data_IF_082677683452
#
_entry.id   IF_082677683452
#
_cell.length_a   1.000
_cell.length_b   1.000
_cell.length_c   1.000
_cell.angle_alpha   90.00
_cell.angle_beta   90.00
_cell.angle_gamma   90.00
#
_symmetry.space_group_name_H-M   'P 1'
#
loop_
_entity.id
_entity.type
_entity.pdbx_description
1 polymer ?
#
# COMPACT_ATOMS: atom_id res chain seq x y z
N UNK A 1 4.23 -24.66 67.77
CA UNK A 1 5.50 -24.68 66.80
C UNK A 1 4.65 -24.18 65.80
N UNK A 2 5.23 -22.52 65.40
CA UNK A 2 4.42 -22.00 64.73
C UNK A 2 5.70 -22.20 63.20
N UNK A 3 5.10 -22.84 62.43
CA UNK A 3 6.12 -23.23 61.20
C UNK A 3 6.14 -22.19 60.53
N UNK A 4 6.92 -21.22 60.32
CA UNK A 4 6.74 -19.97 59.63
C UNK A 4 6.99 -20.53 58.16
N UNK A 5 6.68 -20.43 57.12
CA UNK A 5 6.76 -20.85 55.77
C UNK A 5 7.51 -19.59 55.66
N UNK A 6 8.80 -19.68 55.76
CA UNK A 6 9.61 -18.84 55.07
C UNK A 6 10.25 -19.14 53.56
N UNK A 7 9.43 -18.89 52.82
CA UNK A 7 9.56 -18.90 51.59
C UNK A 7 10.88 -18.68 50.95
N UNK A 8 11.66 -19.55 50.27
CA UNK A 8 12.83 -18.87 50.08
C UNK A 8 13.57 -17.98 49.43
N UNK A 9 14.25 -16.56 49.74
CA UNK A 9 14.51 -15.30 49.49
C UNK A 9 14.56 -15.89 47.98
N UNK A 10 13.84 -14.46 47.04
CA UNK A 10 13.62 -14.96 45.19
C UNK A 10 13.58 -13.58 44.68
N UNK A 11 14.06 -13.25 43.56
CA UNK A 11 13.62 -11.94 43.32
C UNK A 11 12.46 -11.64 42.70
N UNK A 12 11.86 -10.55 42.08
CA UNK A 12 10.83 -10.58 41.71
C UNK A 12 10.51 -9.32 41.47
N UNK A 13 10.16 -9.69 39.83
CA UNK A 13 10.07 -8.76 38.82
C UNK A 13 8.52 -7.67 39.12
N UNK A 14 8.95 -6.31 39.09
CA UNK A 14 7.96 -5.12 39.17
C UNK A 14 8.18 -4.19 37.97
N UNK A 15 6.88 -4.36 37.15
CA UNK A 15 6.84 -3.23 36.25
C UNK A 15 6.03 -1.97 36.05
N UNK A 16 6.53 -0.60 35.59
CA UNK A 16 5.41 0.35 35.61
C UNK A 16 6.11 1.00 34.94
N UNK A 17 5.71 2.11 33.72
CA UNK A 17 3.81 1.56 33.80
C UNK A 17 3.42 0.28 33.20
N UNK A 18 2.58 0.00 32.79
CA UNK A 18 1.99 -1.61 32.73
C UNK A 18 1.91 -1.33 31.07
N UNK A 19 1.95 -0.25 30.40
CA UNK A 19 1.91 -0.19 29.20
C UNK A 19 2.57 0.96 28.46
N UNK A 20 3.17 1.77 27.31
CA UNK A 20 3.69 2.90 27.05
C UNK A 20 3.48 3.62 26.11
N UNK A 21 3.11 4.63 26.65
CA UNK A 21 2.41 5.93 25.93
C UNK A 21 3.62 6.64 25.48
N UNK A 22 3.76 6.68 24.12
CA UNK A 22 4.91 7.53 23.72
C UNK A 22 4.50 8.85 23.05
N UNK A 23 3.56 9.16 23.27
CA UNK A 23 1.82 10.24 22.90
C UNK A 23 2.58 10.99 21.38
N UNK A 24 2.90 11.72 21.23
CA UNK A 24 2.79 12.43 19.83
C UNK A 24 4.05 12.41 19.06
N UNK A 25 4.21 11.45 17.60
CA UNK A 25 5.16 11.14 17.33
C UNK A 25 5.13 12.24 16.08
N UNK A 26 6.20 12.92 15.89
CA UNK A 26 6.36 14.07 14.42
C UNK A 26 7.67 13.10 13.97
N UNK A 27 7.46 12.28 13.00
CA UNK A 27 8.90 12.21 11.92
C UNK A 27 9.45 12.84 11.62
N UNK A 28 9.43 14.59 11.39
CA UNK A 28 10.01 15.38 10.98
C UNK A 28 10.60 15.92 12.13
N UNK A 29 10.35 15.54 13.45
CA UNK A 29 11.25 16.08 14.38
C UNK A 29 11.86 15.15 15.28
N UNK A 30 12.71 15.37 16.35
CA UNK A 30 13.72 14.65 16.99
C UNK A 30 12.88 13.68 18.48
N UNK A 31 12.69 13.03 18.52
CA UNK A 31 11.98 12.27 19.51
C UNK A 31 12.80 12.87 21.22
N UNK A 32 11.29 13.34 22.11
CA UNK A 32 11.56 14.08 23.18
C UNK A 32 10.61 13.27 23.81
N UNK A 33 10.87 13.54 25.19
CA UNK A 33 9.77 13.07 26.30
C UNK A 33 8.57 13.24 25.96
N UNK A 34 7.38 12.49 25.66
CA UNK A 34 6.70 12.63 25.17
C UNK A 34 5.86 12.40 23.97
N UNK A 35 7.21 12.91 23.49
CA UNK A 35 7.12 12.75 21.53
C UNK A 35 7.50 11.80 21.04
N UNK A 36 7.29 10.71 21.34
CA UNK A 36 7.93 9.20 20.82
C UNK A 36 8.73 8.56 21.86
N UNK A 37 8.56 9.74 23.20
CA UNK A 37 9.64 8.74 24.23
C UNK A 37 8.86 8.53 25.47
N UNK A 38 9.17 7.05 25.76
CA UNK A 38 8.21 6.72 27.21
C UNK A 38 9.08 5.88 27.88
N UNK A 39 9.07 6.15 28.93
CA UNK A 39 9.69 5.39 30.08
C UNK A 39 9.13 4.14 31.05
N UNK A 40 9.72 2.94 31.17
CA UNK A 40 9.42 2.25 31.62
C UNK A 40 10.92 1.93 33.16
N UNK A 41 9.88 1.87 34.42
CA UNK A 41 11.03 1.76 35.55
C UNK A 41 10.59 0.10 36.23
N UNK A 42 11.59 -0.32 36.01
CA UNK A 42 11.88 -1.88 36.36
C UNK A 42 12.20 -1.86 37.96
N UNK A 43 11.63 -2.40 38.91
CA UNK A 43 12.06 -2.93 40.16
C UNK A 43 12.22 -3.94 40.66
N UNK A 44 13.12 -4.26 41.63
CA UNK A 44 13.40 -5.37 42.54
C UNK A 44 12.26 -5.87 43.49
N UNK A 45 11.48 -5.90 43.81
CA UNK A 45 10.30 -6.30 44.82
C UNK A 45 10.80 -7.32 46.37
N UNK A 46 11.77 -8.51 45.31
CA UNK A 46 12.55 -9.91 45.94
C UNK A 46 13.38 -9.45 47.19
N UNK A 47 14.00 -10.29 47.70
CA UNK A 47 15.31 -10.52 48.46
C UNK A 47 16.45 -11.00 47.95
N UNK A 48 16.62 -10.90 46.67
CA UNK A 48 18.15 -11.42 45.62
C UNK A 48 18.06 -10.75 44.43
N UNK A 49 19.26 -10.46 44.22
CA UNK A 49 19.51 -9.53 43.11
C UNK A 49 18.81 -10.35 41.97
N UNK A 50 17.95 -9.16 41.26
CA UNK A 50 17.11 -9.27 39.91
C UNK A 50 17.96 -8.99 38.64
N UNK A 51 18.13 -9.99 38.04
CA UNK A 51 18.89 -9.99 36.44
C UNK A 51 18.00 -10.29 35.02
N UNK A 52 17.85 -9.86 34.12
CA UNK A 52 17.04 -9.58 33.21
C UNK A 52 17.42 -8.76 31.81
N UNK A 53 17.08 -8.81 30.55
CA UNK A 53 17.08 -8.39 29.76
C UNK A 53 15.37 -8.06 29.26
N UNK A 54 15.35 -6.70 28.23
CA UNK A 54 14.15 -6.16 27.44
C UNK A 54 14.56 -6.54 25.92
N UNK A 55 14.07 -7.31 25.46
CA UNK A 55 13.93 -8.38 23.79
C UNK A 55 12.32 -7.17 23.06
N UNK A 56 13.35 -6.54 22.50
CA UNK A 56 11.99 -5.71 21.56
C UNK A 56 11.29 -6.82 20.22
N UNK A 57 10.50 -6.66 20.21
CA UNK A 57 8.96 -7.57 19.65
C UNK A 57 9.03 -6.81 18.13
N UNK A 58 9.08 -5.57 18.28
CA UNK A 58 8.80 -4.75 17.17
C UNK A 58 9.36 -3.70 16.42
N UNK A 59 9.91 -3.48 15.08
CA UNK A 59 10.78 -2.65 14.59
C UNK A 59 10.84 -1.48 14.58
N UNK A 60 9.68 -0.97 15.06
CA UNK A 60 9.64 0.66 15.34
C UNK A 60 10.00 1.40 16.67
N UNK A 61 10.18 0.23 17.44
CA UNK A 61 10.86 0.48 19.08
C UNK A 61 12.59 0.11 19.21
N UNK A 62 12.86 0.90 20.18
CA UNK A 62 14.18 0.92 20.36
C UNK A 62 14.44 0.87 22.05
N UNK A 63 14.69 0.48 22.72
CA UNK A 63 14.87 0.13 24.47
C UNK A 63 16.73 0.67 24.78
N UNK A 64 16.65 1.91 25.84
CA UNK A 64 17.79 1.64 26.41
C UNK A 64 18.03 1.83 27.78
N UNK A 65 18.94 1.36 28.53
CA UNK A 65 19.54 0.18 27.98
C UNK A 65 18.91 -0.82 28.18
N UNK A 66 18.93 -2.30 27.92
CA UNK A 66 18.46 -3.06 27.47
C UNK A 66 18.27 -4.03 28.58
N UNK A 67 19.30 -4.01 29.17
CA UNK A 67 19.79 -4.78 30.45
C UNK A 67 19.69 -4.43 31.53
N UNK A 68 19.46 -5.27 32.70
CA UNK A 68 19.29 -4.63 34.29
C UNK A 68 19.97 -5.79 35.20
N UNK A 69 20.33 -4.89 36.66
CA UNK A 69 20.83 -5.86 37.68
C UNK A 69 20.81 -5.52 38.98
N UNK A 70 19.75 -5.84 39.41
CA UNK A 70 19.16 -4.75 40.45
C UNK A 70 19.34 -5.35 41.66
N UNK A 71 19.76 -4.76 42.70
CA UNK A 71 19.36 -5.17 44.29
C UNK A 71 18.42 -5.06 44.57
N UNK A 72 17.82 -6.12 45.93
CA UNK A 72 16.73 -5.90 46.39
C UNK A 72 15.89 -4.36 47.01
N UNK A 73 14.91 -4.41 46.42
CA UNK A 73 14.34 -2.58 46.84
C UNK A 73 15.01 -1.87 45.78
N UNK A 74 16.06 -2.37 44.62
CA UNK A 74 16.17 -1.08 43.77
C UNK A 74 15.54 -1.37 42.14
N UNK A 75 15.53 0.07 41.76
CA UNK A 75 14.78 0.21 40.53
C UNK A 75 16.10 0.98 39.74
N UNK A 76 15.55 0.45 38.07
CA UNK A 76 16.37 1.14 37.03
C UNK A 76 15.40 1.76 36.22
N UNK A 77 15.52 2.56 35.17
CA UNK A 77 14.71 3.18 34.01
C UNK A 77 15.64 3.13 32.53
N UNK A 78 14.43 2.37 31.85
CA UNK A 78 14.88 2.12 30.79
C UNK A 78 13.68 2.87 29.76
N UNK A 79 14.99 3.74 28.72
CA UNK A 79 13.92 4.45 27.59
C UNK A 79 13.42 3.63 26.52
N UNK A 80 12.19 3.96 26.11
CA UNK A 80 11.79 3.06 24.94
C UNK A 80 11.38 4.51 24.17
N UNK A 81 11.91 4.52 22.89
CA UNK A 81 12.15 5.41 21.75
C UNK A 81 11.99 4.61 20.43
N UNK A 82 10.34 5.41 19.64
CA UNK A 82 9.85 5.26 18.81
C UNK A 82 11.05 5.71 17.53
N UNK A 83 11.58 4.45 16.73
CA UNK A 83 12.23 4.99 15.20
C UNK A 83 12.02 5.63 14.08
N UNK A 84 12.88 6.50 13.71
CA UNK A 84 12.22 6.99 12.89
C UNK A 84 11.97 5.68 11.09
N UNK A 85 11.25 5.87 10.99
CA UNK A 85 10.88 5.14 10.23
C UNK A 85 10.50 5.52 8.61
N UNK A 86 11.06 6.28 7.85
CA UNK A 86 11.21 6.75 6.74
C UNK A 86 9.65 6.11 5.36
N UNK A 87 8.66 5.64 5.90
CA UNK A 87 7.40 5.05 5.63
C UNK A 87 5.96 5.59 6.14
N UNK A 88 5.45 6.36 5.38
CA UNK A 88 4.23 6.61 4.94
C UNK A 88 2.98 7.13 5.64
N UNK A 89 2.48 8.37 5.47
CA UNK A 89 1.25 8.50 4.87
C UNK A 89 0.60 8.03 5.67
N UNK A 90 0.25 7.61 7.45
CA UNK A 90 -0.83 7.48 7.65
C UNK A 90 -1.82 8.52 8.25
N UNK A 91 -3.26 8.73 7.98
CA UNK A 91 -3.90 9.81 8.28
C UNK A 91 -3.57 10.38 9.80
N UNK A 92 -3.91 11.24 9.88
CA UNK A 92 -3.19 11.94 11.34
C UNK A 92 -4.68 11.58 12.72
N UNK A 93 -4.40 11.33 13.47
CA UNK A 93 -4.92 11.50 14.71
C UNK A 93 -5.67 9.62 15.20
N UNK A 94 -5.04 8.47 14.58
CA UNK A 94 -5.75 7.33 15.33
C UNK A 94 -4.46 7.01 16.27
N UNK A 95 -4.73 5.98 17.02
CA UNK A 95 -3.51 5.10 17.96
C UNK A 95 -3.26 4.20 17.31
N UNK A 96 -1.81 4.36 17.34
CA UNK A 96 -1.34 3.52 16.51
C UNK A 96 -0.26 2.21 17.70
N UNK A 97 0.25 1.16 17.42
CA UNK A 97 0.72 1.07 18.65
C UNK A 97 0.54 -1.02 18.49
N UNK A 98 1.15 -1.50 19.35
CA UNK A 98 1.04 -2.50 19.41
C UNK A 98 1.03 -3.41 20.72
N UNK A 99 0.05 -4.00 21.14
CA UNK A 99 -0.20 -4.50 22.85
C UNK A 99 0.68 -5.22 23.08
N UNK A 100 1.59 -5.91 22.27
CA UNK A 100 3.01 -6.48 22.51
C UNK A 100 4.40 -5.74 21.92
N UNK A 101 5.14 -4.83 22.15
CA UNK A 101 5.93 -4.27 22.35
C UNK A 101 7.27 -5.08 22.31
N UNK A 102 7.36 -5.59 23.93
CA UNK A 102 8.90 -5.97 24.27
C UNK A 102 7.99 -6.94 25.32
N UNK A 103 9.30 -8.04 25.13
CA UNK A 103 9.35 -8.94 26.28
C UNK A 103 10.50 -8.34 27.75
N UNK A 104 10.20 -8.12 28.70
CA UNK A 104 10.92 -8.40 29.80
C UNK A 104 11.27 -9.63 30.36
N UNK A 105 11.83 -10.13 30.18
CA UNK A 105 12.98 -11.51 30.69
C UNK A 105 13.51 -11.66 32.30
N UNK A 106 13.54 -11.92 33.03
CA UNK A 106 14.58 -12.13 34.28
C UNK A 106 14.24 -13.21 34.95
N UNK A 107 14.99 -13.62 35.96
CA UNK A 107 15.48 -14.36 36.66
C UNK A 107 14.18 -14.30 37.99
N UNK A 108 13.60 -13.15 38.02
CA UNK A 108 12.34 -13.47 38.70
C UNK A 108 11.25 -12.76 37.84
N UNK A 109 10.96 -13.45 36.92
CA UNK A 109 9.58 -13.60 36.27
C UNK A 109 9.79 -13.12 34.68
N UNK A 110 9.05 -12.87 34.29
CA UNK A 110 8.80 -12.47 32.93
C UNK A 110 7.37 -11.36 32.77
N UNK A 111 7.74 -10.32 32.10
CA UNK A 111 6.52 -9.41 31.76
C UNK A 111 6.42 -8.76 30.34
N UNK A 112 5.27 -8.76 29.87
CA UNK A 112 4.93 -8.42 28.04
C UNK A 112 4.49 -7.38 28.86
N UNK A 113 5.00 -6.15 27.47
CA UNK A 113 4.83 -4.53 27.66
C UNK A 113 3.94 -3.99 26.18
N UNK A 114 2.78 -3.57 26.32
CA UNK A 114 2.19 -2.86 25.27
C UNK A 114 2.83 -1.34 24.95
N UNK A 115 2.60 -0.70 24.21
CA UNK A 115 2.53 0.68 24.01
C UNK A 115 1.90 0.73 22.92
N UNK A 116 1.60 2.48 22.76
CA UNK A 116 0.83 3.31 21.84
C UNK A 116 1.38 4.75 21.55
N UNK A 117 0.86 4.77 20.42
CA UNK A 117 1.49 6.22 19.81
C UNK A 117 0.31 7.02 19.12
N UNK A 118 0.52 8.15 19.19
CA UNK A 118 -0.08 9.38 17.51
C UNK A 118 0.60 9.75 16.60
N UNK A 119 0.15 10.10 15.32
CA UNK A 119 0.79 10.72 14.22
C UNK A 119 0.56 12.11 14.68
N UNK A 120 1.70 12.94 14.50
CA UNK A 120 1.12 14.66 14.32
C UNK A 120 1.57 15.07 12.82
N UNK A 121 0.46 14.84 12.12
CA UNK A 121 0.25 15.73 10.83
C UNK A 121 0.24 17.16 11.46
N UNK A 122 0.88 17.59 12.43
CA UNK A 122 0.77 18.90 12.29
C UNK A 122 1.47 19.58 10.83
N UNK A 123 0.92 19.24 9.61
CA UNK A 123 1.26 19.84 8.30
C UNK A 123 1.32 21.86 8.79
N UNK A 124 2.57 21.71 8.99
CA UNK A 124 3.22 23.16 8.90
C UNK A 124 3.06 23.50 7.52
N UNK A 125 1.55 23.99 7.30
CA UNK A 125 1.28 25.25 5.90
C UNK A 125 2.18 25.85 6.29
N UNK A 126 3.38 25.98 5.60
CA UNK A 126 4.17 27.21 5.69
C UNK A 126 2.91 28.06 4.79
N UNK A 127 3.09 28.72 5.72
CA UNK A 127 2.52 30.09 4.49
C UNK A 127 2.84 30.53 3.55
N UNK A 128 2.57 30.16 2.37
CA UNK A 128 2.98 30.55 1.21
C UNK A 128 3.13 32.07 1.30
N UNK A 129 4.76 32.50 0.94
CA UNK A 129 4.87 33.86 0.77
C UNK A 129 3.92 34.25 -0.23
N UNK A 130 3.03 35.64 0.16
CA UNK A 130 2.37 36.36 -0.83
C UNK A 130 3.52 36.39 -2.04
N UNK A 131 2.43 35.46 -3.13
CA UNK A 131 3.86 35.84 -4.37
C UNK A 131 3.91 37.16 -4.79
N UNK A 132 4.78 37.69 -4.83
CA UNK A 132 5.69 38.98 -5.00
C UNK A 132 4.99 39.64 -5.71
N UNK A 133 4.80 40.87 -6.31
CA UNK A 133 4.02 41.53 -7.75
C UNK A 133 4.62 41.69 -8.67
N UNK A 134 5.98 40.75 -8.74
CA UNK A 134 6.87 40.71 -9.70
C UNK A 134 6.18 40.10 -10.56
N UNK A 135 5.90 38.73 -9.96
CA UNK A 135 5.29 37.61 -10.98
C UNK A 135 3.95 37.82 -11.68
N UNK A 136 3.53 38.70 -11.01
CA UNK A 136 2.05 39.24 -12.29
C UNK A 136 2.68 40.19 -12.84
N UNK A 137 3.54 40.84 -12.80
CA UNK A 137 4.09 41.31 -14.03
C UNK A 137 5.09 40.84 -15.09
N UNK A 138 5.39 39.72 -14.63
CA UNK A 138 6.21 38.84 -15.75
C UNK A 138 5.05 38.13 -16.31
N UNK A 139 3.62 37.56 -15.63
CA UNK A 139 2.70 36.57 -16.53
C UNK A 139 1.85 38.00 -17.24
N UNK A 140 2.08 38.87 -17.10
CA UNK A 140 1.93 40.31 -18.15
C UNK A 140 1.81 40.52 -19.04
N UNK A 141 3.24 40.89 -19.21
CA UNK A 141 4.07 40.38 -20.36
C UNK A 141 4.57 39.48 -20.81
N UNK A 142 4.46 38.23 -20.62
CA UNK A 142 4.31 37.60 -21.34
C UNK A 142 2.72 37.17 -22.14
N UNK A 143 1.90 37.42 -21.49
CA UNK A 143 0.55 37.53 -22.52
C UNK A 143 0.43 38.91 -23.43
N UNK A 144 1.41 39.68 -23.67
CA UNK A 144 1.60 40.81 -23.96
C UNK A 144 2.41 40.50 -25.09
N UNK A 145 3.60 39.77 -24.87
CA UNK A 145 4.54 39.10 -26.38
C UNK A 145 3.77 38.26 -26.81
N UNK A 146 2.92 37.15 -26.23
CA UNK A 146 2.26 36.18 -26.98
C UNK A 146 1.11 36.40 -27.93
N UNK A 147 0.50 37.78 -27.10
CA UNK A 147 -0.62 38.56 -28.30
C UNK A 147 0.49 39.62 -29.38
N UNK A 148 1.32 39.58 -29.00
CA UNK A 148 2.06 40.62 -30.19
C UNK A 148 2.54 39.57 -31.15
N UNK A 149 2.89 37.95 -31.31
CA UNK A 149 3.53 37.32 -31.37
C UNK A 149 2.38 36.66 -32.88
N UNK A 150 1.01 36.79 -31.74
CA UNK A 150 0.03 36.27 -32.57
C UNK A 150 -0.61 37.08 -33.88
N UNK A 151 -0.82 38.77 -33.39
CA UNK A 151 -0.61 39.98 -34.58
C UNK A 151 -0.21 39.62 -35.60
N UNK A 152 1.05 39.69 -35.15
CA UNK A 152 2.64 39.19 -36.43
C UNK A 152 1.75 38.21 -36.98
N UNK A 153 1.92 36.92 -36.75
CA UNK A 153 1.91 36.04 -37.77
C UNK A 153 0.42 36.23 -38.54
N UNK A 154 -0.36 36.83 -38.01
CA UNK A 154 -2.09 37.37 -38.37
C UNK A 154 -1.65 38.78 -39.50
N UNK A 155 -0.88 39.29 -39.26
CA UNK A 155 -0.49 40.34 -40.11
C UNK A 155 0.34 40.09 -41.54
N UNK A 156 0.72 38.79 -41.25
CA UNK A 156 1.96 38.36 -42.42
C UNK A 156 0.51 37.36 -43.51
N UNK A 157 -0.25 37.00 -43.10
CA UNK A 157 -0.70 35.78 -43.28
C UNK A 157 -2.09 36.29 -44.79
N UNK A 158 -2.35 38.06 -44.42
CA UNK A 158 -3.48 38.90 -44.82
C UNK A 158 -2.20 39.32 -46.36
N UNK A 159 -0.97 39.47 -46.09
CA UNK A 159 -0.35 39.79 -47.39
C UNK A 159 -0.22 38.27 -48.43
N UNK A 160 -0.40 37.16 -48.13
CA UNK A 160 -0.32 35.42 -48.88
C UNK A 160 -1.80 35.36 -49.57
N UNK A 161 -2.64 36.39 -48.92
CA UNK A 161 -4.04 35.26 -48.65
C UNK A 161 -4.39 36.15 -50.58
N UNK A 162 -3.98 36.86 -50.64
CA UNK A 162 -4.71 38.01 -52.30
C UNK A 162 -3.34 37.18 -53.88
N UNK A 163 -2.73 36.04 -53.29
CA UNK A 163 -1.80 35.61 -54.79
C UNK A 163 -2.40 34.12 -55.20
N UNK A 164 -2.28 33.69 -54.11
CA UNK A 164 -3.41 32.26 -54.12
C UNK A 164 -4.23 31.80 -54.85
N UNK A 165 -5.58 32.55 -54.22
CA UNK A 165 -6.35 31.90 -54.90
C UNK A 165 -7.01 32.08 -56.02
N UNK A 166 -6.43 32.62 -57.12
CA UNK A 166 -7.00 32.60 -58.54
C UNK A 166 -5.94 31.16 -59.19
N UNK A 167 -4.82 31.22 -58.73
CA UNK A 167 -4.16 29.89 -59.67
C UNK A 167 -5.09 28.93 -59.16
N UNK A 168 -5.53 28.20 -57.82
CA UNK A 168 -5.88 26.97 -57.63
C UNK A 168 -7.05 26.88 -58.20
N UNK A 169 -7.83 27.62 -58.09
CA UNK A 169 -9.09 27.62 -58.55
C UNK A 169 -9.45 27.19 -59.95
N UNK A 170 -8.86 27.34 -61.06
CA UNK A 170 -8.55 27.41 -61.73
C UNK A 170 -8.24 25.69 -62.13
N UNK A 171 -7.22 25.12 -61.60
CA UNK A 171 -6.69 23.68 -61.32
C UNK A 171 -8.05 23.03 -60.97
N UNK A 172 -8.92 23.15 -60.31
CA UNK A 172 -9.26 22.27 -59.69
C UNK A 172 -11.21 22.09 -60.51
N UNK A 173 -11.48 23.10 -61.12
CA UNK A 173 -12.60 22.88 -61.80
C UNK A 173 -12.08 22.14 -63.84
N UNK A 174 -10.99 21.94 -63.68
CA UNK A 174 -10.46 20.99 -64.98
C UNK A 174 -10.35 19.59 -64.59
N UNK A 175 -9.96 19.07 -63.29
CA UNK A 175 -9.93 18.15 -62.75
C UNK A 175 -11.03 16.93 -62.49
N UNK A 176 -12.13 18.01 -61.96
CA UNK A 176 -13.44 17.69 -61.89
C UNK A 176 -14.45 17.59 -62.91
N UNK A 177 -13.89 18.00 -64.21
CA UNK A 177 -14.64 18.17 -65.36
C UNK A 177 -14.45 16.75 -65.84
N UNK A 178 -12.82 16.34 -66.27
CA UNK A 178 -12.70 14.93 -66.49
C UNK A 178 -13.09 13.92 -65.62
N UNK A 179 -13.02 13.59 -64.53
CA UNK A 179 -13.52 12.45 -63.55
C UNK A 179 -15.19 12.26 -63.93
N UNK A 180 -15.99 13.39 -64.06
CA UNK A 180 -17.55 12.82 -64.66
C UNK A 180 -17.95 12.72 -65.40
N UNK A 181 -16.80 12.54 -66.50
CA UNK A 181 -17.07 12.44 -67.57
C UNK A 181 -16.55 10.35 -68.32
N UNK A 182 -15.52 10.50 -67.12
CA UNK A 182 -14.91 8.97 -66.81
C UNK A 182 -16.05 8.03 -65.98
N UNK A 183 -17.12 8.46 -64.83
CA UNK A 183 -18.35 8.19 -64.50
C UNK A 183 -19.01 7.78 -65.03
N UNK A 184 -19.71 8.68 -66.01
CA UNK A 184 -20.73 8.52 -66.81
C UNK A 184 -20.47 7.02 -67.86
N UNK A 185 -19.27 6.95 -67.97
CA UNK A 185 -18.92 6.28 -69.55
C UNK A 185 -18.83 4.42 -69.19
N UNK A 186 -19.10 4.57 -67.33
CA UNK A 186 -18.31 3.44 -66.71
C UNK A 186 -20.07 3.06 -66.08
N UNK A 187 -20.51 3.45 -66.55
CA UNK A 187 -22.44 3.01 -65.71
C UNK A 187 -22.96 1.82 -66.83
N UNK A 188 -22.39 1.09 -67.63
CA UNK A 188 -23.16 0.07 -68.14
C UNK A 188 -23.43 -1.16 -66.89
N UNK A 189 -24.66 -1.71 -66.97
CA UNK A 189 -25.16 -2.36 -66.36
C UNK A 189 -24.79 -4.12 -65.94
N UNK A 190 -24.15 -4.53 -65.38
CA UNK A 190 -23.85 -6.10 -64.80
C UNK A 190 -23.49 -6.24 -63.44
N UNK A 191 -24.51 -7.32 -62.91
CA UNK A 191 -25.13 -7.66 -61.30
C UNK A 191 -24.48 -7.94 -59.86
N UNK A 192 -25.12 -7.67 -58.86
CA UNK A 192 -25.30 -7.62 -57.85
C UNK A 192 -24.40 -8.69 -57.43
N UNK A 193 -23.63 -8.81 -56.01
CA UNK A 193 -23.82 -9.75 -54.92
C UNK A 193 -23.70 -9.15 -53.78
N UNK A 194 -25.08 -9.72 -52.88
CA UNK A 194 -24.66 -8.60 -51.45
C UNK A 194 -23.99 -9.21 -50.59
N UNK A 195 -23.77 -8.98 -49.14
CA UNK A 195 -23.37 -9.35 -48.40
C UNK A 195 -23.68 -8.79 -47.28
N UNK A 196 -23.95 -9.06 -46.31
CA UNK A 196 -24.57 -8.54 -45.03
C UNK A 196 -24.00 -9.55 -44.12
N UNK A 197 -23.38 -8.60 -43.55
CA UNK A 197 -22.67 -9.05 -41.50
C UNK A 197 -22.98 -8.13 -40.53
N UNK A 198 -23.92 -7.93 -39.60
CA UNK A 198 -24.03 -7.21 -38.83
C UNK A 198 -23.12 -7.00 -37.28
N UNK A 199 -23.94 -5.57 -36.63
CA UNK A 199 -22.62 -6.00 -35.10
C UNK A 199 -23.10 -6.63 -33.79
N UNK A 200 -22.63 -7.03 -33.17
CA UNK A 200 -23.28 -7.06 -31.63
C UNK A 200 -22.15 -6.43 -31.05
N UNK A 201 -23.00 -5.81 -29.97
CA UNK A 201 -22.84 -5.18 -28.72
C UNK A 201 -23.33 -6.03 -27.81
N UNK A 202 -22.53 -5.63 -26.34
CA UNK A 202 -23.36 -6.42 -25.02
C UNK A 202 -22.11 -7.77 -24.73
N UNK A 203 -21.79 -7.29 -23.10
CA UNK A 203 -22.38 -6.72 -22.40
C UNK A 203 -21.30 -7.19 -21.07
N UNK A 204 -20.90 -6.46 -20.32
CA UNK A 204 -20.69 -6.42 -18.55
C UNK A 204 -21.44 -7.34 -17.65
N UNK A 205 -20.65 -8.27 -17.19
CA UNK A 205 -21.63 -9.32 -16.29
C UNK A 205 -21.70 -8.75 -14.54
N UNK A 206 -22.46 -8.20 -14.62
CA UNK A 206 -23.20 -8.00 -12.76
C UNK A 206 -22.93 -9.31 -11.93
N UNK A 207 -22.47 -9.12 -10.50
CA UNK A 207 -22.26 -10.34 -9.59
C UNK A 207 -23.89 -10.61 -9.10
N UNK A 208 -23.81 -11.96 -8.63
CA UNK A 208 -25.05 -12.17 -8.37
C UNK A 208 -24.78 -12.48 -6.42
N UNK A 209 -26.07 -11.85 -5.99
CA UNK A 209 -25.43 -11.79 -4.18
C UNK A 209 -25.04 -12.39 -3.69
N UNK A 210 -24.84 -12.08 -2.12
CA UNK A 210 -25.22 -12.89 -1.07
C UNK A 210 -25.19 -11.46 0.18
N UNK A 211 -25.81 -10.91 0.46
CA UNK A 211 -26.41 -10.32 1.80
C UNK A 211 -25.44 -11.02 2.84
N UNK A 212 -24.54 -10.77 3.57
CA UNK A 212 -24.40 -10.77 4.85
C UNK A 212 -23.29 -10.62 5.20
N UNK A 213 -22.77 -9.08 6.18
CA UNK A 213 -21.64 -8.77 6.25
C UNK A 213 -20.93 -9.53 7.69
N UNK A 214 -20.14 -10.86 7.43
CA UNK A 214 -19.98 -11.29 8.94
C UNK A 214 -18.11 -11.61 8.30
N UNK A 215 -17.11 -11.17 9.62
CA UNK A 215 -16.23 -10.94 9.08
C UNK A 215 -15.73 -12.41 8.81
N UNK A 216 -14.52 -12.35 8.62
CA UNK A 216 -13.42 -13.97 8.41
C UNK A 216 -13.46 -14.26 9.52
N UNK A 217 -13.47 -15.03 10.43
CA UNK A 217 -13.28 -16.27 11.51
C UNK A 217 -12.12 -16.62 11.71
N UNK A 218 -11.34 -16.16 12.64
CA UNK A 218 -9.97 -17.11 13.19
C UNK A 218 -10.23 -18.17 13.51
N UNK A 219 -10.95 -19.25 12.81
CA UNK A 219 -10.99 -20.88 13.61
C UNK A 219 -9.38 -21.09 12.86
N UNK A 220 -8.81 -22.01 13.54
CA UNK A 220 -7.11 -22.51 13.14
C UNK A 220 -7.36 -23.35 11.78
N UNK A 221 -6.75 -22.49 10.86
CA UNK A 221 -6.23 -23.76 9.65
C UNK A 221 -5.98 -25.40 9.94
N UNK A 222 -7.25 -26.17 9.76
CA UNK A 222 -7.00 -27.81 9.52
C UNK A 222 -6.86 -28.18 8.67
N UNK A 223 -5.33 -28.74 8.20
CA UNK A 223 -5.08 -29.51 7.42
C UNK A 223 -6.04 -30.71 7.01
N UNK A 224 -6.69 -29.86 5.23
CA UNK A 224 -7.38 -31.18 4.90
C UNK A 224 -8.86 -30.33 4.63
N UNK A 225 -9.53 -29.86 5.52
CA UNK A 225 -10.18 -28.89 5.42
C UNK A 225 -10.51 -27.87 4.37
N UNK A 226 -9.38 -27.28 3.97
CA UNK A 226 -9.20 -26.62 3.09
C UNK A 226 -7.73 -26.93 2.29
N UNK A 227 -7.70 -26.16 1.27
CA UNK A 227 -6.69 -25.95 -0.03
C UNK A 227 -4.92 -25.92 0.74
N UNK A 228 -3.97 -26.75 0.00
CA UNK A 228 -2.55 -26.51 0.83
C UNK A 228 -2.47 -24.77 0.29
N UNK A 229 -1.81 -24.37 1.52
CA UNK A 229 -1.60 -22.71 1.46
C UNK A 229 -0.29 -22.54 0.78
N UNK A 230 0.30 -23.15 0.10
CA UNK A 230 1.36 -23.07 -1.04
C UNK A 230 0.77 -23.08 -2.09
N UNK A 231 0.01 -24.35 -2.75
CA UNK A 231 -0.65 -24.27 -4.29
C UNK A 231 -1.70 -22.92 -3.92
N UNK A 232 -2.07 -22.59 -2.88
CA UNK A 232 -3.24 -21.27 -2.52
C UNK A 232 -2.97 -19.53 -3.29
N UNK A 233 -1.26 -19.81 -2.46
CA UNK A 233 -0.43 -18.34 -3.03
C UNK A 233 0.10 -18.57 -4.53
N UNK A 234 0.43 -19.65 -5.04
CA UNK A 234 1.05 -19.90 -5.92
C UNK A 234 -0.13 -19.83 -7.26
N UNK A 235 -1.47 -19.94 -7.04
CA UNK A 235 -2.54 -19.96 -7.77
C UNK A 235 -2.92 -18.48 -7.87
N UNK A 236 -2.62 -17.61 -6.36
CA UNK A 236 -2.97 -15.99 -6.36
C UNK A 236 -2.19 -15.50 -7.23
N UNK A 237 -0.92 -16.01 -7.24
CA UNK A 237 -0.20 -15.08 -8.46
C UNK A 237 -0.45 -15.81 -9.86
N UNK A 238 -0.53 -16.79 -10.18
CA UNK A 238 -0.60 -17.50 -11.46
C UNK A 238 -1.96 -16.35 -11.78
N UNK A 239 -3.01 -16.61 -11.20
CA UNK A 239 -4.07 -15.69 -11.59
C UNK A 239 -4.04 -14.07 -12.11
N UNK A 240 -3.04 -13.74 -11.04
CA UNK A 240 -2.28 -12.33 -11.56
C UNK A 240 -1.93 -12.07 -13.07
N UNK A 241 -0.59 -13.10 -13.37
CA UNK A 241 0.06 -13.41 -14.65
C UNK A 241 -0.72 -13.86 -15.52
N UNK A 242 -2.21 -14.27 -15.19
CA UNK A 242 -3.09 -14.54 -16.75
C UNK A 242 -3.74 -13.12 -16.60
N UNK A 243 -4.01 -12.12 -16.02
CA UNK A 243 -4.62 -10.48 -16.29
C UNK A 243 -5.60 -10.84 -15.08
N UNK A 244 -6.13 -11.67 -14.77
CA UNK A 244 -7.39 -12.48 -13.97
C UNK A 244 -7.36 -11.56 -12.35
N UNK A 245 -6.95 -10.15 -12.42
CA UNK A 245 -6.61 -9.48 -11.73
C UNK A 245 -8.09 -8.99 -11.26
N UNK A 246 -9.74 -9.15 -11.42
CA UNK A 246 -10.41 -9.00 -10.33
C UNK A 246 -10.78 -10.21 -9.86
N UNK A 247 -10.19 -11.51 -10.02
CA UNK A 247 -10.31 -13.03 -9.35
C UNK A 247 -9.19 -13.14 -8.85
N UNK A 248 -8.28 -12.32 -8.24
CA UNK A 248 -7.03 -11.99 -7.37
C UNK A 248 -7.63 -11.65 -6.26
N UNK A 249 -8.44 -10.18 -6.53
CA UNK A 249 -8.99 -9.42 -5.77
C UNK A 249 -9.91 -10.17 -4.20
N UNK A 250 -10.34 -11.33 -5.02
CA UNK A 250 -11.13 -11.59 -4.10
C UNK A 250 -10.66 -12.64 -3.68
N UNK A 251 -9.63 -13.14 -3.88
CA UNK A 251 -8.23 -13.78 -3.14
C UNK A 251 -7.69 -13.43 -1.91
N UNK A 252 -8.57 -12.62 -1.63
CA UNK A 252 -7.80 -11.41 -0.52
C UNK A 252 -8.80 -10.97 0.08
N UNK A 253 -8.43 -11.31 2.01
CA UNK A 253 -9.43 -10.34 2.56
C UNK A 253 -9.94 -9.34 2.31
N UNK A 254 -10.96 -9.30 3.29
CA UNK A 254 -11.52 -7.80 3.37
C UNK A 254 -10.42 -6.84 3.98
N UNK A 255 -9.58 -7.16 4.70
CA UNK A 255 -8.83 -6.55 5.94
C UNK A 255 -7.59 -6.12 4.57
N UNK A 256 -7.25 -7.04 3.78
CA UNK A 256 -6.12 -7.04 2.51
C UNK A 256 -6.64 -6.29 1.87
N UNK A 257 -7.82 -6.34 1.16
CA UNK A 257 -8.21 -5.61 0.18
C UNK A 257 -8.49 -3.65 0.50
N UNK A 258 -8.67 -3.71 1.74
CA UNK A 258 -8.42 -2.26 2.54
C UNK A 258 -7.16 -1.78 2.58
N UNK A 259 -6.17 -2.68 3.07
CA UNK A 259 -4.33 -2.61 3.84
C UNK A 259 -4.15 -1.98 2.21
N UNK A 260 -3.89 -2.38 1.32
CA UNK A 260 -3.67 -2.61 0.21
C UNK A 260 -3.51 -1.66 -0.55
N UNK A 261 -5.02 -1.20 -1.01
CA UNK A 261 -5.49 -0.25 -2.06
C UNK A 261 -6.61 0.45 -1.42
N UNK A 262 -7.01 0.67 -0.35
CA UNK A 262 -7.88 1.64 0.00
C UNK A 262 -7.13 3.21 -0.19
N UNK A 263 -7.13 3.95 -1.39
CA UNK A 263 -6.74 4.85 -1.18
C UNK A 263 -7.79 6.81 -1.74
N UNK A 264 -7.85 7.50 -1.27
CA UNK A 264 -8.82 8.43 -1.22
C UNK A 264 -9.46 8.86 -2.59
N UNK A 265 -10.46 8.55 -3.41
CA UNK A 265 -10.83 8.90 -4.64
C UNK A 265 -10.67 7.80 -5.77
N UNK A 266 -9.91 6.66 -5.48
CA UNK A 266 -10.07 5.62 -6.45
C UNK A 266 -10.81 4.26 -6.17
N UNK A 267 -11.12 3.58 -6.59
CA UNK A 267 -11.97 2.31 -6.26
C UNK A 267 -10.93 1.38 -5.80
N UNK A 268 -10.88 0.87 -4.57
CA UNK A 268 -9.57 -0.34 -4.17
C UNK A 268 -9.30 -1.56 -5.39
N UNK A 269 -10.11 -1.77 -5.87
CA UNK A 269 -10.04 -2.66 -7.18
C UNK A 269 -9.27 -1.97 -8.20
N UNK A 270 -9.31 -0.86 -8.68
CA UNK A 270 -8.67 -0.79 -9.78
C UNK A 270 -7.65 0.03 -9.52
N UNK A 271 -7.39 0.59 -8.31
CA UNK A 271 -5.60 0.54 -7.73
C UNK A 271 -5.08 -0.70 -7.93
N UNK A 272 -5.72 -1.66 -7.33
CA UNK A 272 -4.95 -2.97 -6.98
C UNK A 272 -4.24 -3.03 -8.66
N UNK A 273 -5.21 -3.30 -9.39
CA UNK A 273 -5.12 -3.66 -11.11
C UNK A 273 -4.02 -2.50 -11.57
N UNK A 274 -4.08 -1.48 -11.36
CA UNK A 274 -3.01 -0.41 -11.63
C UNK A 274 -1.65 -0.67 -11.22
N UNK A 275 -1.68 -1.38 -9.80
CA UNK A 275 0.02 -2.12 -9.60
C UNK A 275 0.19 -3.12 -9.92
N UNK A 276 -0.51 -3.58 -10.54
CA UNK A 276 -0.29 -4.96 -11.36
C UNK A 276 -0.27 -4.95 -13.41
N UNK A 277 -0.79 -3.29 -13.47
CA UNK A 277 -0.34 -3.07 -14.82
C UNK A 277 1.03 -2.76 -15.09
N UNK A 278 1.35 -3.22 -16.46
CA UNK A 278 2.90 -3.25 -17.10
C UNK A 278 3.41 -4.28 -16.78
N UNK A 279 3.02 -5.10 -15.89
CA UNK A 279 3.92 -6.46 -15.64
C UNK A 279 3.39 -7.43 -17.14
N UNK A 280 4.41 -7.72 -17.75
CA UNK A 280 4.00 -8.91 -18.70
C UNK A 280 4.93 -10.48 -18.56
N UNK A 281 5.88 -10.82 -17.45
CA UNK A 281 5.45 -11.81 -16.79
C UNK A 281 5.58 -11.77 -15.61
N UNK A 282 5.35 -13.05 -14.69
CA UNK A 282 5.15 -12.95 -12.98
C UNK A 282 5.29 -14.43 -13.01
N UNK A 283 6.73 -15.07 -12.05
CA UNK A 283 6.46 -15.92 -11.80
C UNK A 283 7.11 -16.34 -10.72
N UNK A 284 6.32 -17.56 -9.81
CA UNK A 284 6.71 -17.62 -8.51
C UNK A 284 8.01 -18.81 -8.62
N UNK A 285 9.24 -18.25 -7.79
CA UNK A 285 10.64 -19.11 -7.44
C UNK A 285 10.27 -20.40 -6.29
N UNK A 286 9.65 -20.23 -5.75
CA UNK A 286 9.57 -20.58 -4.36
C UNK A 286 7.82 -19.89 -3.28
N UNK A 287 7.34 -21.09 -2.53
CA UNK A 287 6.58 -20.29 -1.22
C UNK A 287 6.46 -22.14 -0.27
N UNK A 288 7.27 -21.42 0.70
CA UNK A 288 6.90 -22.90 1.80
C UNK A 288 6.46 -21.96 3.24
N UNK A 289 5.60 -23.29 3.60
CA UNK A 289 4.78 -22.64 4.59
C UNK A 289 6.03 -23.06 5.85
N UNK A 290 5.70 -21.62 6.91
CA UNK A 290 6.61 -21.66 8.15
C UNK A 290 6.40 -22.92 9.10
N UNK A 291 4.83 -23.04 9.32
CA UNK A 291 3.95 -23.58 10.52
C UNK A 291 2.59 -24.47 10.39
N UNK A 292 2.54 -25.37 9.94
CA UNK A 292 1.28 -26.25 9.57
C UNK A 292 0.41 -26.30 10.45
N UNK A 293 0.35 -25.45 11.66
CA UNK A 293 -0.75 -25.41 12.59
C UNK A 293 -1.02 -23.82 13.60
N UNK A 294 -0.59 -23.06 12.49
CA UNK A 294 -1.20 -21.19 12.93
C UNK A 294 -1.66 -20.99 12.16
N UNK A 295 -2.58 -19.94 12.68
CA UNK A 295 -3.74 -18.96 12.17
C UNK A 295 -3.52 -17.63 12.29
N UNK A 296 -3.01 -16.80 11.71
CA UNK A 296 -3.08 -16.75 10.06
C UNK A 296 -1.66 -18.10 9.85
N UNK A 297 -1.49 -18.15 8.54
CA UNK A 297 -0.77 -19.86 7.84
C UNK A 297 0.15 -18.66 7.80
N UNK A 298 1.68 -18.47 8.03
CA UNK A 298 2.69 -17.57 7.44
C UNK A 298 3.87 -18.21 6.39
N UNK A 299 4.02 -17.89 5.01
CA UNK A 299 4.59 -18.67 4.13
C UNK A 299 5.10 -17.19 3.54
N UNK A 300 6.74 -17.79 3.52
CA UNK A 300 7.60 -17.23 2.84
C UNK A 300 7.94 -17.22 1.18
N UNK A 301 7.48 -16.83 0.10
CA UNK A 301 7.53 -16.52 -0.95
C UNK A 301 8.27 -15.49 -2.08
N UNK A 302 8.67 -16.24 -3.08
CA UNK A 302 9.76 -15.76 -3.86
C UNK A 302 9.49 -15.12 -5.18
N UNK A 303 8.91 -14.31 -5.72
CA UNK A 303 8.40 -13.87 -6.95
C UNK A 303 9.42 -13.12 -7.31
N UNK A 304 9.33 -13.21 -8.90
CA UNK A 304 10.08 -12.76 -10.07
C UNK A 304 9.23 -11.56 -11.29
N UNK A 305 9.39 -10.90 -11.49
CA UNK A 305 8.29 -10.03 -12.53
C UNK A 305 9.12 -9.46 -13.07
N UNK A 306 8.46 -9.28 -14.31
CA UNK A 306 8.97 -8.44 -15.62
C UNK A 306 7.78 -7.63 -16.38
N UNK A 307 8.36 -6.38 -16.00
CA UNK A 307 7.57 -5.27 -16.83
C UNK A 307 8.07 -5.27 -18.15
N UNK A 308 6.42 -4.50 -19.02
CA UNK A 308 6.40 -4.91 -20.15
C UNK A 308 7.95 -3.48 -20.89
N UNK A 309 8.54 -3.02 -20.36
CA UNK A 309 9.17 -2.35 -20.83
C UNK A 309 10.71 -2.65 -20.57
N UNK A 310 10.66 -4.24 -20.61
CA UNK A 310 12.15 -5.10 -20.45
C UNK A 310 12.80 -5.08 -18.90
N UNK A 311 12.31 -4.38 -18.06
CA UNK A 311 12.92 -4.64 -16.67
C UNK A 311 12.66 -5.70 -16.27
N UNK A 312 13.30 -5.89 -15.31
CA UNK A 312 12.87 -7.19 -14.21
C UNK A 312 13.16 -7.29 -13.06
N UNK A 313 12.46 -7.73 -12.17
CA UNK A 313 12.27 -7.25 -10.29
C UNK A 313 12.76 -8.24 -9.81
N UNK A 314 12.54 -8.74 -8.56
CA UNK A 314 12.88 -9.75 -7.68
C UNK A 314 12.27 -9.27 -5.75
N UNK A 315 10.94 -9.99 -5.62
CA UNK A 315 10.36 -9.66 -4.24
C UNK A 315 10.42 -11.15 -3.81
N UNK A 316 11.57 -10.93 -2.64
CA UNK A 316 10.96 -11.23 -1.43
C UNK A 316 9.82 -11.16 -0.37
N UNK A 317 8.87 -11.79 -0.09
CA UNK A 317 7.16 -12.02 0.10
C UNK A 317 7.48 -12.65 1.53
N UNK A 318 6.91 -11.96 3.03
CA UNK A 318 6.05 -12.85 3.84
C UNK A 318 4.91 -12.69 3.83
N UNK A 319 3.85 -13.92 3.44
CA UNK A 319 2.77 -14.08 3.13
C UNK A 319 2.13 -14.37 4.39
N UNK A 320 0.51 -13.53 5.02
CA UNK A 320 -0.28 -14.65 5.64
C UNK A 320 -1.48 -14.84 5.08
N UNK A 321 -1.93 -16.09 5.62
CA UNK A 321 -3.27 -16.76 4.84
C UNK A 321 -4.03 -16.77 6.13
N UNK A 322 -5.10 -16.92 5.61
CA UNK A 322 -6.47 -17.26 6.77
C UNK A 322 -7.56 -18.20 6.24
N UNK A 323 -8.04 -19.06 6.87
CA UNK A 323 -9.34 -19.65 6.10
C UNK A 323 -10.57 -19.39 6.38
N UNK A 324 -11.20 -19.37 5.02
CA UNK A 324 -12.51 -18.66 4.88
C UNK A 324 -13.43 -19.69 5.24
N UNK A 325 -14.16 -19.59 6.30
CA UNK A 325 -15.34 -21.00 6.57
C UNK A 325 -16.39 -20.62 5.42
N UNK A 326 -16.73 -19.56 5.14
CA UNK A 326 -17.98 -19.06 4.61
C UNK A 326 -17.94 -19.57 2.89
N UNK A 327 -16.17 -19.55 2.50
CA UNK A 327 -15.93 -19.54 1.33
C UNK A 327 -15.60 -21.07 0.77
N UNK A 328 -15.10 -21.15 1.74
CA UNK A 328 -14.55 -22.83 1.97
C UNK A 328 -13.60 -22.69 1.51
N UNK A 329 -12.42 -21.72 1.37
CA UNK A 329 -11.41 -21.72 0.94
C UNK A 329 -10.18 -20.76 1.88
N UNK A 330 -8.82 -20.31 1.34
CA UNK A 330 -8.51 -19.53 2.30
C UNK A 330 -8.24 -18.45 1.14
N UNK A 331 -8.18 -16.87 2.07
CA UNK A 331 -7.75 -16.05 1.65
C UNK A 331 -6.76 -15.43 2.28
N UNK A 332 -5.76 -14.56 1.37
CA UNK A 332 -4.43 -13.66 1.66
C UNK A 332 -5.02 -12.94 2.59
N UNK A 333 -4.33 -12.45 3.82
CA UNK A 333 -4.69 -11.51 4.61
C UNK A 333 -3.58 -10.37 5.06
N UNK A 334 -2.63 -10.84 4.80
CA UNK A 334 -1.49 -9.80 4.68
C UNK A 334 -0.20 -10.22 3.90
N UNK A 335 0.43 -9.37 3.07
CA UNK A 335 1.68 -9.38 2.32
C UNK A 335 2.70 -8.52 2.89
N UNK A 336 3.95 -8.68 2.90
CA UNK A 336 5.13 -7.76 3.67
C UNK A 336 5.97 -7.91 2.72
#
# INVERSE_FOLDING_TARGET
>A
MIIRNSQPPQPILAISPASLDFGLVNYAEEAAEGHGIARLTIRNDGDRMLVGRIAIQVSWVTAYPPDFRLNPGESSDHLFTVRRVNQLTWNSGHKLGSDFIALINSNGGSETIGGYYYIDNAETVKKRAPLSPRIFAFLALGLLLTAAVLYFVFWQDRKITETRTTEQVSAFYTQIAETIHADIAAQLPTPTRTIVVPAAALATPARPGASDSAAPVFTPWIPGDYPNPEDFVRSYYATIAEGRLSDAWWMMSEKSQIACCYNKGVNPADYFAANWAGISELTVNYVFLQTENQNPAVLNAEITFKNEDGTSGQSDLQIEVIASSQQGTLLIDSIK
#
